data_IF_423250286807
#
_entry.id   IF_423250286807
#
_cell.length_a   1.000
_cell.length_b   1.000
_cell.length_c   1.000
_cell.angle_alpha   90.00
_cell.angle_beta   90.00
_cell.angle_gamma   90.00
#
_symmetry.space_group_name_H-M   'P 1'
#
loop_
_entity.id
_entity.type
_entity.pdbx_description
1 polymer ?
#
# COMPACT_ATOMS: atom_id res chain seq x y z
N UNK A 1 -15.57 -21.01 -14.70
CA UNK A 1 -16.24 -19.62 -14.31
C UNK A 1 -15.82 -18.76 -13.15
N UNK A 2 -14.41 -18.18 -13.41
CA UNK A 2 -13.67 -17.39 -12.55
C UNK A 2 -14.58 -15.94 -12.77
N UNK A 3 -15.15 -15.34 -11.51
CA UNK A 3 -15.91 -13.67 -11.44
C UNK A 3 -14.47 -13.12 -10.80
N UNK A 4 -13.45 -12.89 -11.56
CA UNK A 4 -12.52 -11.89 -11.33
C UNK A 4 -13.13 -10.36 -11.81
N UNK A 5 -14.03 -10.00 -10.18
CA UNK A 5 -14.65 -8.66 -10.09
C UNK A 5 -14.31 -7.81 -11.27
N UNK A 6 -14.25 -7.14 -13.00
CA UNK A 6 -14.51 -6.21 -13.05
C UNK A 6 -14.54 -5.02 -12.38
N UNK A 7 -13.80 -4.63 -11.48
CA UNK A 7 -13.90 -3.38 -10.94
C UNK A 7 -14.05 -2.35 -11.67
N UNK A 8 -15.34 -1.73 -11.59
CA UNK A 8 -15.41 -0.95 -12.73
C UNK A 8 -14.09 0.54 -12.78
N UNK A 9 -12.97 0.56 -12.91
CA UNK A 9 -11.81 1.40 -12.57
C UNK A 9 -12.53 2.96 -12.85
N UNK A 10 -13.53 3.02 -13.65
CA UNK A 10 -14.16 4.70 -13.47
C UNK A 10 -14.74 5.51 -13.02
N UNK A 11 -14.89 5.03 -11.54
CA UNK A 11 -15.33 5.98 -10.54
C UNK A 11 -14.43 5.08 -9.12
N UNK A 12 -13.29 4.95 -9.05
CA UNK A 12 -12.71 4.64 -7.38
C UNK A 12 -12.17 5.92 -7.23
N UNK A 13 -12.68 6.79 -6.39
CA UNK A 13 -11.95 8.13 -5.76
C UNK A 13 -10.62 7.78 -5.22
N UNK A 14 -9.56 8.95 -5.50
CA UNK A 14 -8.75 8.56 -4.64
C UNK A 14 -8.90 8.55 -3.34
N UNK A 15 -10.02 9.80 -2.94
CA UNK A 15 -10.19 9.67 -1.45
C UNK A 15 -10.96 8.27 -1.18
N UNK A 16 -11.38 7.30 -1.80
CA UNK A 16 -11.81 6.00 -1.53
C UNK A 16 -10.52 4.97 -1.33
N UNK A 17 -9.43 5.26 -2.20
CA UNK A 17 -8.32 4.28 -2.23
C UNK A 17 -7.45 4.57 -0.97
N UNK A 18 -7.48 5.88 -0.52
CA UNK A 18 -6.67 6.45 0.62
C UNK A 18 -7.56 5.92 1.72
N UNK A 19 -8.58 6.13 1.82
CA UNK A 19 -9.46 5.35 2.94
C UNK A 19 -9.11 3.85 3.14
N UNK A 20 -9.26 2.97 1.85
CA UNK A 20 -9.11 1.73 2.15
C UNK A 20 -7.63 1.43 2.51
N UNK A 21 -6.58 2.06 1.68
CA UNK A 21 -5.01 1.40 2.21
C UNK A 21 -4.91 2.12 3.57
N UNK A 22 -4.91 3.30 4.10
CA UNK A 22 -5.17 3.61 5.59
C UNK A 22 -5.29 2.70 6.62
N UNK A 23 -6.44 1.63 6.11
CA UNK A 23 -7.16 1.36 7.31
C UNK A 23 -6.67 -0.38 7.41
N UNK A 24 -5.33 -0.77 6.56
CA UNK A 24 -4.80 -1.79 6.88
C UNK A 24 -3.32 -1.80 7.54
N UNK A 25 -3.05 -2.73 8.51
CA UNK A 25 -1.92 -3.34 9.02
C UNK A 25 -0.96 -2.81 8.19
N UNK A 26 0.27 -2.57 8.53
CA UNK A 26 1.49 -2.27 8.26
C UNK A 26 1.77 -4.47 7.68
N UNK A 27 1.61 -4.93 8.53
CA UNK A 27 1.85 -6.76 8.08
C UNK A 27 1.06 -7.16 6.71
N UNK A 28 -0.61 -6.56 6.33
CA UNK A 28 -0.98 -6.75 5.70
C UNK A 28 -0.70 -6.15 4.33
N UNK A 29 -0.04 -4.40 4.29
CA UNK A 29 0.42 -4.32 3.45
C UNK A 29 2.51 -5.21 2.77
N UNK A 30 2.42 -5.82 3.62
CA UNK A 30 4.08 -6.46 3.15
C UNK A 30 3.16 -7.72 2.46
N UNK A 31 2.42 -8.42 3.28
CA UNK A 31 2.13 -9.48 2.68
C UNK A 31 1.38 -9.28 0.75
N UNK A 32 0.75 -8.53 1.42
CA UNK A 32 0.07 -8.31 -0.41
C UNK A 32 1.09 -7.84 -1.47
N UNK A 33 2.26 -6.84 -1.05
CA UNK A 33 3.41 -6.65 -1.67
C UNK A 33 4.43 -7.83 -2.26
N UNK A 34 4.39 -8.60 -0.86
CA UNK A 34 5.27 -9.67 -1.48
C UNK A 34 4.84 -10.93 -2.34
N UNK A 35 3.14 -10.56 -2.47
CA UNK A 35 2.18 -11.36 -3.12
C UNK A 35 2.27 -11.04 -4.97
N UNK A 36 2.80 -9.95 -4.96
CA UNK A 36 3.31 -9.26 -6.26
C UNK A 36 4.61 -8.99 -6.71
N UNK A 37 5.31 -9.57 -5.42
CA UNK A 37 6.78 -10.00 -6.00
C UNK A 37 7.47 -8.03 -6.03
N UNK A 38 7.03 -7.35 -4.80
CA UNK A 38 7.63 -6.03 -4.89
C UNK A 38 8.81 -5.81 -3.96
N UNK A 39 9.36 -5.32 -4.37
CA UNK A 39 10.64 -4.91 -3.54
C UNK A 39 10.20 -3.50 -2.46
N UNK A 40 9.65 -2.72 -3.14
CA UNK A 40 9.54 -1.39 -2.21
C UNK A 40 7.70 -1.38 -1.66
N UNK A 41 7.34 -0.45 -0.42
CA UNK A 41 6.24 0.00 -0.38
C UNK A 41 6.12 1.15 -0.73
N UNK A 42 5.27 2.11 -1.08
CA UNK A 42 5.00 3.22 -0.50
C UNK A 42 3.50 3.24 -0.22
N UNK A 43 3.91 4.21 1.23
CA UNK A 43 2.90 4.82 2.09
C UNK A 43 3.12 5.91 2.89
N UNK A 44 2.48 6.31 3.55
CA UNK A 44 2.55 7.87 3.93
C UNK A 44 2.65 7.57 5.62
N UNK A 45 3.53 8.01 6.24
CA UNK A 45 3.72 8.48 7.87
C UNK A 45 2.77 8.20 8.45
N UNK A 46 1.95 8.81 8.27
CA UNK A 46 0.27 9.40 8.80
C UNK A 46 -0.74 8.57 8.86
N UNK A 47 -0.72 6.93 7.77
CA UNK A 47 -0.95 6.23 7.45
C UNK A 47 -0.72 4.94 8.66
N UNK A 48 0.54 4.85 8.22
CA UNK A 48 1.43 3.33 8.98
C UNK A 48 2.37 4.00 9.69
N UNK A 49 2.46 3.52 10.87
CA UNK A 49 3.40 3.42 11.75
C UNK A 49 4.29 2.21 11.76
N UNK A 50 6.14 2.14 11.42
CA UNK A 50 6.54 0.75 11.84
C UNK A 50 6.30 -0.35 11.05
N UNK A 51 6.52 -0.20 9.49
CA UNK A 51 6.46 -1.40 8.46
C UNK A 51 8.08 -1.53 8.95
N UNK A 52 7.92 -3.12 8.88
CA UNK A 52 8.81 -3.72 8.73
C UNK A 52 9.59 -3.71 7.66
N UNK A 53 10.64 -2.58 7.47
CA UNK A 53 11.10 -2.55 5.67
C UNK A 53 12.78 -1.40 6.29
N UNK A 54 13.11 -1.29 4.96
CA UNK A 54 14.46 -0.02 5.64
C UNK A 54 13.93 0.84 4.59
N UNK A 55 14.10 2.35 5.64
CA UNK A 55 13.15 3.54 4.59
C UNK A 55 14.46 3.48 4.03
N UNK A 56 13.41 3.73 2.46
CA UNK A 56 14.45 3.99 1.53
C UNK A 56 14.63 5.27 0.74
N UNK A 57 13.42 5.96 1.06
CA UNK A 57 13.19 7.37 0.78
C UNK A 57 12.28 8.29 1.41
N UNK A 58 11.67 9.37 1.21
CA UNK A 58 10.66 10.15 1.86
C UNK A 58 10.55 11.81 0.83
N UNK A 59 9.46 12.03 0.88
CA UNK A 59 9.01 13.29 0.43
C UNK A 59 8.00 13.63 1.31
N UNK A 60 7.92 14.61 1.99
CA UNK A 60 6.95 15.07 2.92
C UNK A 60 6.26 14.18 3.83
N UNK A 61 4.79 13.67 4.03
CA UNK A 61 4.68 12.86 4.47
C UNK A 61 5.05 11.21 3.63
N UNK A 62 5.01 10.88 2.54
CA UNK A 62 5.13 9.99 1.62
C UNK A 62 6.46 9.34 1.92
N UNK A 63 6.50 8.10 2.76
CA UNK A 63 8.03 7.04 2.95
C UNK A 63 7.48 6.16 1.90
N UNK A 64 9.00 5.38 1.58
CA UNK A 64 9.44 4.44 0.85
C UNK A 64 10.04 3.54 1.45
N UNK A 65 9.54 2.10 1.51
CA UNK A 65 10.32 1.41 2.18
C UNK A 65 10.67 0.32 1.16
N UNK A 66 11.77 -0.32 1.25
CA UNK A 66 12.56 -1.49 1.20
C UNK A 66 12.26 -2.62 2.07
N UNK A 67 11.25 -3.82 1.41
CA UNK A 67 11.16 -4.59 2.18
C UNK A 67 11.58 -6.10 2.00
N UNK A 68 12.17 -5.87 0.63
CA UNK A 68 13.04 -7.38 0.93
C UNK A 68 14.57 -6.99 0.40
#
# INVERSE_FOLDING_TARGET
MAAIAKINLEKVSRDDLDLYYRKRSPTELINIAKQYDADYILTRSDWHRDIKGSLFDREGKWILYKIN
#
